data_IF_872328431470
#
_entry.id   IF_872328431470
#
_cell.length_a   1.000
_cell.length_b   1.000
_cell.length_c   1.000
_cell.angle_alpha   90.00
_cell.angle_beta   90.00
_cell.angle_gamma   90.00
#
_symmetry.space_group_name_H-M   'P 1'
#
loop_
_entity.id
_entity.type
_entity.pdbx_description
1 polymer ?
#
# COMPACT_ATOMS: atom_id res chain seq x y z
N UNK A 1 14.68 -19.24 8.83
CA UNK A 1 14.69 -19.69 7.54
C UNK A 1 13.16 -19.61 6.81
N UNK A 2 12.07 -19.46 7.52
CA UNK A 2 11.08 -19.64 7.06
C UNK A 2 10.63 -18.49 6.23
N UNK A 3 10.90 -17.25 7.12
CA UNK A 3 10.59 -15.71 6.32
C UNK A 3 12.16 -15.61 5.07
N UNK A 4 12.73 -16.46 5.27
CA UNK A 4 14.07 -16.12 3.85
C UNK A 4 13.14 -16.94 2.62
N UNK A 5 12.38 -17.96 3.42
CA UNK A 5 11.90 -18.72 1.94
C UNK A 5 10.99 -17.69 1.38
N UNK A 6 10.12 -17.43 2.42
CA UNK A 6 9.02 -16.52 2.12
C UNK A 6 9.79 -14.86 1.26
N UNK A 7 9.94 -15.03 1.47
CA UNK A 7 10.92 -13.47 0.88
C UNK A 7 11.16 -14.18 -0.60
N UNK A 8 12.17 -15.01 -0.85
CA UNK A 8 12.48 -15.68 -2.07
C UNK A 8 11.85 -16.09 -2.81
N UNK A 9 10.69 -16.62 -2.06
CA UNK A 9 9.38 -17.06 -2.67
C UNK A 9 8.47 -16.25 -3.70
N UNK A 10 8.55 -14.96 -2.78
CA UNK A 10 7.81 -13.42 -3.31
C UNK A 10 8.48 -12.68 -4.15
N UNK A 11 10.06 -13.06 -4.74
CA UNK A 11 11.03 -12.54 -5.37
C UNK A 11 10.68 -13.29 -6.92
N UNK A 12 10.69 -15.03 -6.66
CA UNK A 12 10.57 -15.46 -7.52
C UNK A 12 9.43 -15.62 -8.28
N UNK A 13 8.23 -15.28 -7.73
CA UNK A 13 6.85 -14.85 -8.02
C UNK A 13 6.98 -13.89 -9.33
N UNK A 14 6.92 -12.67 -8.69
CA UNK A 14 7.00 -11.91 -9.10
C UNK A 14 8.06 -11.52 -10.07
N UNK A 15 9.57 -12.08 -10.42
CA UNK A 15 9.83 -12.17 -11.23
C UNK A 15 9.36 -13.16 -12.53
N UNK A 16 8.89 -13.81 -12.19
CA UNK A 16 8.10 -15.46 -13.55
C UNK A 16 7.45 -14.73 -14.32
N UNK A 17 8.21 -14.55 -15.16
CA UNK A 17 7.25 -14.24 -16.75
C UNK A 17 7.15 -12.60 -16.76
N UNK A 18 8.30 -11.84 -16.31
CA UNK A 18 7.85 -10.30 -16.13
C UNK A 18 7.78 -9.81 -17.81
N UNK A 19 8.35 -10.45 -18.59
CA UNK A 19 8.35 -9.73 -19.43
C UNK A 19 6.82 -10.33 -20.74
N UNK A 20 6.30 -11.42 -20.72
CA UNK A 20 5.29 -12.60 -21.03
C UNK A 20 4.09 -11.18 -21.57
N UNK A 21 3.71 -10.85 -20.97
CA UNK A 21 2.65 -9.66 -21.25
C UNK A 21 3.35 -8.46 -21.87
N UNK A 22 2.56 -7.82 -22.83
CA UNK A 22 3.17 -6.52 -23.96
C UNK A 22 2.94 -5.56 -22.94
N UNK A 23 3.34 -4.52 -23.41
CA UNK A 23 3.33 -3.40 -22.49
C UNK A 23 1.95 -2.50 -22.44
N UNK A 24 1.10 -2.75 -21.99
CA UNK A 24 -0.51 -2.38 -22.01
C UNK A 24 -0.39 -0.52 -21.51
N UNK A 25 -1.70 -0.09 -22.28
CA UNK A 25 -1.75 1.23 -22.04
C UNK A 25 -1.39 2.65 -21.00
N UNK A 26 -1.92 1.67 -19.47
CA UNK A 26 -1.70 2.11 -18.71
C UNK A 26 0.07 2.62 -17.87
N UNK A 27 0.50 1.08 -18.70
CA UNK A 27 1.85 0.74 -18.32
C UNK A 27 3.14 1.83 -18.96
N UNK A 28 2.46 2.08 -20.39
CA UNK A 28 3.51 2.80 -21.57
C UNK A 28 2.77 4.30 -20.99
N UNK A 29 1.79 4.52 -20.55
CA UNK A 29 1.75 6.28 -20.60
C UNK A 29 2.53 6.58 -19.55
N UNK A 30 2.82 5.86 -18.67
CA UNK A 30 3.79 5.52 -17.02
C UNK A 30 5.08 5.79 -17.42
N UNK A 31 5.51 4.85 -17.92
CA UNK A 31 6.80 4.84 -18.67
C UNK A 31 6.98 6.43 -19.97
N UNK A 32 6.35 6.50 -20.95
CA UNK A 32 6.58 7.70 -21.73
C UNK A 32 6.78 9.04 -20.50
N UNK A 33 6.03 9.19 -19.70
CA UNK A 33 5.79 10.15 -18.80
C UNK A 33 7.39 10.28 -18.23
N UNK A 34 7.56 9.09 -17.34
CA UNK A 34 9.01 8.89 -16.45
C UNK A 34 10.26 9.02 -17.43
N UNK A 35 9.88 8.78 -18.93
CA UNK A 35 11.09 9.26 -19.62
C UNK A 35 11.40 10.23 -20.38
N UNK A 36 10.42 11.46 -19.53
CA UNK A 36 10.46 12.74 -20.26
C UNK A 36 12.00 13.55 -19.32
N UNK A 37 12.41 14.61 -19.79
CA UNK A 37 13.07 15.75 -18.77
C UNK A 37 12.27 15.58 -17.05
N UNK A 38 12.86 15.72 -16.17
CA UNK A 38 12.63 15.88 -14.97
C UNK A 38 11.48 16.79 -14.52
N UNK A 39 11.61 18.28 -15.42
CA UNK A 39 11.22 19.25 -14.84
C UNK A 39 9.28 18.85 -15.42
N UNK A 40 9.27 18.63 -16.68
CA UNK A 40 8.21 17.99 -17.49
C UNK A 40 7.32 17.02 -16.86
N UNK A 41 7.87 16.02 -16.12
CA UNK A 41 6.69 14.95 -15.14
C UNK A 41 5.90 15.46 -14.68
N UNK A 42 6.31 16.49 -13.57
CA UNK A 42 4.69 16.79 -12.59
C UNK A 42 3.99 17.96 -13.50
N UNK A 43 3.92 18.35 -14.70
CA UNK A 43 3.52 19.29 -15.42
C UNK A 43 2.56 18.35 -16.58
N UNK A 44 3.19 16.88 -16.83
CA UNK A 44 2.55 15.82 -17.58
C UNK A 44 1.10 15.88 -17.53
N UNK A 45 0.06 16.10 -18.79
CA UNK A 45 -1.13 16.10 -18.67
C UNK A 45 -1.73 14.56 -18.69
N UNK A 46 -0.74 13.93 -18.54
CA UNK A 46 -0.85 12.04 -18.80
C UNK A 46 -0.65 11.48 -17.55
N UNK A 47 -0.35 12.63 -16.21
CA UNK A 47 -0.50 12.19 -14.97
C UNK A 47 -1.56 10.94 -14.51
N UNK A 48 -2.72 11.77 -14.94
CA UNK A 48 -3.56 11.44 -15.03
C UNK A 48 -4.69 11.95 -13.67
N UNK A 49 -5.41 11.26 -12.98
CA UNK A 49 -5.53 11.54 -11.51
C UNK A 49 -4.49 10.76 -10.85
N UNK A 50 -3.03 10.65 -11.13
CA UNK A 50 -2.04 10.37 -9.88
C UNK A 50 -1.00 11.53 -9.56
N UNK A 51 -0.24 11.41 -8.24
CA UNK A 51 0.73 12.23 -7.93
C UNK A 51 2.08 11.82 -8.47
N UNK A 52 2.86 13.08 -8.73
CA UNK A 52 3.81 13.16 -9.66
C UNK A 52 4.98 12.13 -8.48
N UNK A 53 5.19 11.68 -7.51
CA UNK A 53 6.50 11.31 -6.95
C UNK A 53 6.94 9.67 -7.88
N UNK A 54 5.52 8.70 -7.67
CA UNK A 54 5.63 7.69 -8.11
C UNK A 54 6.63 7.56 -9.58
N UNK A 55 6.11 8.68 -10.25
CA UNK A 55 6.70 8.81 -11.70
C UNK A 55 8.03 9.53 -11.58
N UNK A 56 8.56 10.52 -10.84
CA UNK A 56 9.90 10.66 -10.38
C UNK A 56 10.62 10.08 -9.87
N UNK A 57 10.08 8.40 -9.76
CA UNK A 57 10.72 7.55 -8.61
C UNK A 57 10.80 6.87 -10.12
N UNK A 58 10.40 6.50 -11.09
CA UNK A 58 10.35 5.79 -12.36
C UNK A 58 10.98 6.42 -12.94
N UNK A 59 11.27 7.58 -13.14
CA UNK A 59 12.18 8.78 -13.92
C UNK A 59 13.29 8.08 -13.63
N UNK A 60 13.96 8.47 -12.62
CA UNK A 60 14.96 7.94 -11.64
C UNK A 60 15.66 6.46 -11.96
N UNK A 61 14.89 5.78 -11.82
CA UNK A 61 15.23 4.15 -12.10
C UNK A 61 15.47 4.51 -13.55
N UNK A 62 14.82 4.27 -14.35
CA UNK A 62 15.01 4.37 -15.87
C UNK A 62 16.42 5.05 -16.27
N UNK A 63 16.28 6.16 -15.85
CA UNK A 63 18.03 6.68 -15.73
C UNK A 63 18.96 6.23 -15.49
N UNK A 64 18.74 5.44 -14.21
CA UNK A 64 20.01 4.38 -13.23
C UNK A 64 20.44 3.96 -14.02
N UNK A 65 18.96 2.61 -14.71
CA UNK A 65 19.20 1.60 -16.22
C UNK A 65 19.40 2.11 -17.61
N UNK A 66 19.86 3.26 -17.65
CA UNK A 66 20.03 4.35 -18.92
C UNK A 66 19.28 3.42 -20.27
N UNK A 67 17.89 3.70 -19.77
CA UNK A 67 16.63 3.18 -20.36
C UNK A 67 16.71 4.29 -21.44
N UNK A 68 16.09 4.86 -22.43
CA UNK A 68 15.70 5.51 -23.35
C UNK A 68 14.49 5.13 -24.21
N UNK A 69 13.67 5.61 -25.06
CA UNK A 69 13.00 5.30 -26.41
C UNK A 69 13.60 4.93 -27.25
N UNK A 70 12.94 3.77 -28.21
CA UNK A 70 13.62 2.87 -29.23
C UNK A 70 14.78 1.55 -28.28
N UNK A 71 14.87 1.25 -27.60
CA UNK A 71 15.33 0.34 -26.75
C UNK A 71 13.61 -1.21 -26.96
N UNK A 72 14.26 -2.48 -26.70
CA UNK A 72 13.45 -3.52 -26.87
C UNK A 72 12.50 -3.04 -26.41
N UNK A 73 11.17 -3.57 -26.65
CA UNK A 73 9.82 -3.54 -25.64
C UNK A 73 10.05 -3.68 -24.19
N UNK A 74 11.23 -5.11 -24.69
CA UNK A 74 10.85 -6.59 -23.58
C UNK A 74 12.02 -5.94 -22.57
N UNK A 75 13.44 -5.02 -22.78
CA UNK A 75 14.04 -4.87 -22.14
C UNK A 75 12.87 -3.84 -21.20
N UNK A 76 12.99 -2.35 -22.01
CA UNK A 76 11.67 -0.95 -21.09
C UNK A 76 10.82 -1.84 -20.43
N UNK A 77 10.05 -2.77 -20.77
CA UNK A 77 9.34 -3.84 -19.82
C UNK A 77 9.93 -4.31 -18.23
N UNK A 78 10.96 -5.70 -18.62
CA UNK A 78 11.64 -6.07 -17.53
C UNK A 78 11.97 -4.68 -16.67
N UNK A 79 12.87 -3.67 -16.54
CA UNK A 79 13.33 -2.74 -16.12
C UNK A 79 12.22 -1.69 -15.42
N UNK A 80 11.28 -1.17 -16.02
CA UNK A 80 9.94 -0.30 -15.87
C UNK A 80 9.48 -1.32 -14.34
N UNK A 81 8.84 -2.46 -14.58
CA UNK A 81 8.20 -3.47 -13.82
C UNK A 81 9.04 -3.76 -12.65
N UNK A 82 10.39 -4.04 -12.73
CA UNK A 82 11.40 -4.44 -11.86
C UNK A 82 10.89 -3.57 -10.47
N UNK A 83 10.75 -2.40 -10.57
CA UNK A 83 10.41 -1.15 -9.64
C UNK A 83 9.17 -1.02 -8.53
N UNK A 84 8.00 -2.17 -9.32
CA UNK A 84 7.44 -2.34 -8.95
C UNK A 84 7.52 -3.95 -7.93
N UNK A 85 8.40 -4.80 -8.76
CA UNK A 85 8.33 -5.99 -8.00
C UNK A 85 9.75 -5.51 -6.77
N UNK A 86 9.87 -4.76 -7.20
CA UNK A 86 10.78 -4.11 -5.45
C UNK A 86 9.87 -3.52 -4.45
N UNK A 87 9.31 -2.67 -5.03
CA UNK A 87 7.98 -2.63 -4.26
C UNK A 87 7.26 -3.76 -3.27
N UNK A 88 6.79 -4.82 -4.20
CA UNK A 88 6.20 -6.09 -4.29
C UNK A 88 6.95 -6.54 -2.66
N UNK A 89 8.27 -6.68 -2.71
CA UNK A 89 9.36 -7.53 -2.31
C UNK A 89 9.58 -6.27 -0.68
N UNK A 90 9.42 -5.10 -0.90
CA UNK A 90 9.66 -4.43 0.38
C UNK A 90 8.27 -4.43 1.56
N UNK A 91 7.08 -4.71 0.90
CA UNK A 91 6.17 -4.71 1.15
C UNK A 91 5.86 -5.99 2.06
N UNK A 92 6.10 -6.76 1.00
CA UNK A 92 6.52 -8.48 1.91
C UNK A 92 7.24 -8.34 3.12
N UNK A 93 8.83 -7.88 3.50
CA UNK A 93 9.36 -7.92 3.82
C UNK A 93 8.55 -7.33 4.97
N UNK A 94 8.40 -6.22 5.10
CA UNK A 94 8.01 -4.83 6.26
C UNK A 94 6.41 -5.31 6.79
N UNK A 95 5.95 -6.38 6.47
CA UNK A 95 4.70 -7.49 6.82
C UNK A 95 4.96 -7.98 8.24
N UNK A 96 6.27 -8.64 7.88
CA UNK A 96 6.83 -9.81 9.19
C UNK A 96 6.53 -9.25 10.18
N UNK A 97 7.87 -7.79 10.39
CA UNK A 97 7.79 -7.52 11.73
C UNK A 97 6.38 -6.45 12.07
N UNK A 98 5.67 -5.96 11.07
CA UNK A 98 4.52 -4.95 11.68
C UNK A 98 3.93 -6.22 11.87
N UNK A 99 3.12 -7.62 11.34
CA UNK A 99 2.47 -8.13 12.27
C UNK A 99 3.30 -9.44 13.64
N UNK A 100 4.47 -9.37 13.63
CA UNK A 100 5.06 -9.68 14.44
C UNK A 100 5.14 -8.79 16.14
N UNK A 101 5.21 -7.99 15.64
CA UNK A 101 4.77 -6.34 16.68
C UNK A 101 3.35 -6.09 16.97
N UNK A 102 2.12 -6.21 16.18
CA UNK A 102 1.08 -5.96 16.43
C UNK A 102 0.44 -7.57 17.25
N UNK A 103 0.81 -8.42 17.40
CA UNK A 103 0.55 -10.03 17.65
C UNK A 103 1.45 -10.65 17.75
N UNK A 104 1.84 -11.72 16.98
CA UNK A 104 3.14 -12.62 17.63
C UNK A 104 3.54 -13.29 15.98
N UNK A 105 4.98 -13.61 15.99
CA UNK A 105 5.68 -13.51 15.09
C UNK A 105 5.13 -14.99 13.99
N UNK A 106 3.97 -15.66 14.26
CA UNK A 106 2.84 -16.24 13.54
C UNK A 106 2.11 -15.61 12.63
N UNK A 107 1.61 -14.43 13.09
CA UNK A 107 0.89 -13.89 12.29
C UNK A 107 1.52 -12.62 11.23
N UNK A 108 3.00 -11.81 11.78
CA UNK A 108 3.81 -11.72 11.00
C UNK A 108 4.17 -12.68 9.50
N UNK A 109 4.12 -13.73 9.70
CA UNK A 109 4.71 -14.34 8.50
C UNK A 109 3.50 -15.04 7.98
N UNK A 110 2.08 -15.52 8.38
CA UNK A 110 1.23 -15.17 7.99
C UNK A 110 0.82 -14.22 6.54
N UNK A 111 0.61 -13.00 7.57
CA UNK A 111 0.44 -11.81 6.74
C UNK A 111 1.72 -11.49 5.69
N UNK A 112 2.68 -12.13 5.49
CA UNK A 112 4.07 -11.79 4.50
C UNK A 112 3.49 -13.01 3.73
N UNK A 113 3.28 -14.29 4.01
CA UNK A 113 2.72 -15.43 3.30
C UNK A 113 1.70 -14.99 2.19
N UNK A 114 0.13 -14.58 3.10
CA UNK A 114 -0.91 -14.22 2.31
C UNK A 114 -0.28 -12.84 0.97
N UNK A 115 0.31 -12.06 1.30
CA UNK A 115 0.81 -10.65 0.30
C UNK A 115 1.69 -11.42 -0.66
N UNK A 116 2.35 -12.58 -0.71
CA UNK A 116 2.94 -13.77 -1.58
C UNK A 116 2.47 -13.91 -2.56
N UNK A 117 1.38 -14.57 -1.72
CA UNK A 117 0.57 -15.82 -2.74
C UNK A 117 -1.00 -14.81 -3.17
N UNK A 118 -1.02 -13.66 -2.45
CA UNK A 118 -2.07 -12.54 -3.14
C UNK A 118 -2.25 -12.66 -4.37
N UNK A 119 -3.34 -13.05 -5.85
CA UNK A 119 -3.07 -13.49 -7.14
C UNK A 119 -3.33 -11.62 -7.58
N UNK A 120 -4.13 -11.06 -6.67
CA UNK A 120 -4.34 -8.83 -7.12
C UNK A 120 -2.76 -8.90 -7.28
N UNK A 121 -1.89 -9.36 -6.11
CA UNK A 121 -0.69 -8.41 -5.22
C UNK A 121 0.16 -9.03 -6.29
N UNK A 122 0.50 -9.87 -6.79
CA UNK A 122 1.10 -10.57 -7.34
C UNK A 122 0.79 -9.74 -9.01
N UNK A 123 -0.24 -10.01 -9.45
CA UNK A 123 -0.33 -8.46 -10.87
C UNK A 123 0.08 -7.47 -10.95
N UNK A 124 -0.12 -6.68 -9.68
CA UNK A 124 0.70 -5.44 -9.21
C UNK A 124 1.75 -5.39 -9.13
N UNK A 125 2.59 -6.08 -8.89
CA UNK A 125 3.92 -6.27 -8.53
C UNK A 125 4.50 -6.88 -10.15
N UNK A 126 4.07 -7.22 -11.32
CA UNK A 126 4.51 -7.39 -12.43
C UNK A 126 4.09 -6.14 -13.01
N UNK A 127 3.27 -5.16 -12.90
CA UNK A 127 3.59 -3.63 -13.80
C UNK A 127 3.63 -2.75 -13.87
N UNK A 128 3.96 -1.84 -14.55
CA UNK A 128 4.17 -0.63 -14.17
C UNK A 128 3.39 0.60 -13.62
N UNK A 129 3.25 0.09 -12.31
CA UNK A 129 1.89 1.23 -11.52
C UNK A 129 2.62 1.44 -10.12
N UNK A 130 1.95 2.41 -9.82
CA UNK A 130 2.07 3.19 -8.24
C UNK A 130 1.83 1.81 -7.38
N UNK A 131 1.23 1.33 -7.62
CA UNK A 131 0.35 0.95 -5.86
C UNK A 131 1.25 -0.19 -5.17
N UNK A 132 2.05 -1.41 -5.38
CA UNK A 132 3.21 -1.65 -4.65
C UNK A 132 3.62 -0.83 -4.02
N UNK A 133 4.62 0.25 -4.58
CA UNK A 133 5.37 1.09 -4.12
C UNK A 133 4.53 1.89 -2.83
N UNK A 134 3.19 2.56 -3.49
CA UNK A 134 2.59 2.89 -2.50
C UNK A 134 2.38 1.93 -1.38
N UNK A 135 1.97 0.70 -1.18
CA UNK A 135 1.59 0.01 -0.03
C UNK A 135 2.87 -0.21 0.51
N UNK A 136 3.80 -0.46 -0.34
CA UNK A 136 4.95 -0.75 0.62
C UNK A 136 5.29 0.49 1.58
N UNK A 137 5.17 1.74 1.16
CA UNK A 137 5.53 2.94 1.84
C UNK A 137 4.20 3.36 2.87
N UNK A 138 3.15 2.97 2.42
CA UNK A 138 2.01 2.78 3.39
C UNK A 138 2.56 1.89 5.23
N UNK A 139 2.87 0.15 4.37
CA UNK A 139 3.42 -0.28 5.12
C UNK A 139 4.10 -0.14 6.52
N UNK A 140 5.50 0.83 5.62
CA UNK A 140 6.20 1.61 6.43
C UNK A 140 6.00 2.46 7.44
N UNK A 141 5.01 2.80 6.97
CA UNK A 141 4.13 4.18 7.92
C UNK A 141 3.30 3.36 9.13
N UNK A 142 2.53 2.66 8.63
CA UNK A 142 1.81 1.75 9.57
C UNK A 142 2.90 1.66 10.80
N UNK A 143 4.28 1.17 10.25
CA UNK A 143 5.25 0.40 11.69
C UNK A 143 5.56 1.37 12.70
N UNK A 144 5.79 2.78 11.89
CA UNK A 144 5.98 3.79 12.80
C UNK A 144 4.71 4.24 13.29
N UNK A 145 3.43 4.70 12.79
CA UNK A 145 2.53 4.84 13.98
C UNK A 145 2.39 3.93 14.94
N UNK A 146 2.21 2.58 14.83
CA UNK A 146 2.29 1.18 15.68
C UNK A 146 3.01 2.11 16.89
N UNK A 147 4.29 2.54 16.71
CA UNK A 147 5.48 2.68 17.46
C UNK A 147 5.04 4.16 17.90
N UNK A 148 4.45 5.37 17.61
CA UNK A 148 3.82 6.40 18.28
C UNK A 148 2.74 6.11 19.08
N UNK A 149 2.13 5.06 19.19
CA UNK A 149 0.81 4.40 19.65
C UNK A 149 1.22 3.43 20.92
N UNK A 150 2.38 2.91 20.80
CA UNK A 150 2.55 2.12 21.66
C UNK A 150 3.37 3.12 22.95
N UNK A 151 3.87 3.66 22.65
CA UNK A 151 4.89 4.86 23.39
C UNK A 151 5.92 4.22 24.59
N UNK A 152 6.64 3.22 24.23
CA UNK A 152 7.30 2.50 24.97
C UNK A 152 8.39 3.16 25.36
N UNK A 153 9.56 3.57 27.12
CA UNK A 153 10.00 4.50 27.17
C UNK A 153 10.86 4.84 26.80
N UNK A 154 11.52 3.91 25.90
CA UNK A 154 12.84 3.89 25.11
C UNK A 154 12.53 4.83 23.47
N UNK A 155 11.68 4.93 22.70
CA UNK A 155 11.38 5.21 22.19
C UNK A 155 11.32 6.56 21.47
N UNK A 156 12.41 7.05 20.29
CA UNK A 156 12.75 8.39 20.17
C UNK A 156 11.23 8.96 19.70
N UNK A 157 10.15 9.48 20.50
CA UNK A 157 8.77 10.30 19.61
C UNK A 157 9.15 10.89 18.08
N UNK A 158 9.87 11.66 18.28
CA UNK A 158 10.36 12.89 17.55
C UNK A 158 10.96 12.09 15.48
N UNK A 159 11.49 10.98 16.36
CA UNK A 159 12.14 9.69 14.61
C UNK A 159 10.81 9.14 14.17
N UNK A 160 10.23 8.87 15.20
CA UNK A 160 8.82 8.02 14.75
C UNK A 160 7.93 8.81 14.45
N UNK A 161 7.68 10.34 14.29
CA UNK A 161 6.56 11.38 13.84
C UNK A 161 6.78 12.15 13.06
N UNK A 162 8.14 11.93 12.56
CA UNK A 162 9.13 12.33 11.52
C UNK A 162 8.65 11.26 10.30
N UNK A 163 9.16 10.36 10.25
CA UNK A 163 9.39 9.11 9.50
C UNK A 163 7.39 8.68 9.10
N UNK A 164 6.92 8.54 10.35
CA UNK A 164 5.33 8.68 9.88
C UNK A 164 4.70 9.65 8.50
N UNK A 165 5.31 10.75 9.30
CA UNK A 165 4.69 12.02 8.43
C UNK A 165 5.14 11.89 7.15
N UNK A 166 6.52 11.62 6.84
CA UNK A 166 7.01 11.78 5.61
C UNK A 166 6.57 10.58 4.45
N UNK A 167 6.24 8.99 5.20
CA UNK A 167 6.09 8.13 4.91
C UNK A 167 4.42 8.17 4.81
N UNK A 168 3.66 9.03 5.61
CA UNK A 168 2.26 9.02 4.84
C UNK A 168 2.39 10.31 3.62
N UNK A 169 2.87 11.20 4.28
CA UNK A 169 3.18 11.91 2.93
C UNK A 169 3.79 11.33 1.60
N UNK A 170 4.73 10.59 1.58
CA UNK A 170 5.23 10.37 0.58
C UNK A 170 4.16 9.06 -0.06
N UNK A 171 2.95 8.33 0.31
CA UNK A 171 2.20 7.28 0.06
C UNK A 171 0.72 8.49 -0.54
N UNK A 172 0.90 9.90 -0.51
CA UNK A 172 -0.45 10.26 -0.73
C UNK A 172 0.49 11.24 -1.89
N UNK A 173 1.36 11.01 -1.85
CA UNK A 173 2.42 11.69 -3.41
C UNK A 173 2.85 10.90 -4.31
N UNK A 174 2.28 9.63 -4.35
CA UNK A 174 2.42 8.29 -4.46
C UNK A 174 1.18 7.65 -5.38
N UNK A 175 0.02 8.00 -4.46
CA UNK A 175 -0.94 7.55 -4.62
C UNK A 175 -2.13 8.40 -3.64
N UNK A 176 -3.64 9.17 -4.60
CA UNK A 176 -4.46 10.12 -3.87
C UNK A 176 -5.24 9.27 -2.73
N UNK A 177 -5.54 7.47 -3.36
CA UNK A 177 -6.37 6.85 -2.47
C UNK A 177 -5.78 6.62 -1.23
N UNK A 178 -4.46 6.89 -0.88
CA UNK A 178 -3.87 6.33 0.35
C UNK A 178 -4.34 7.36 1.73
N UNK A 179 -5.25 8.47 1.18
CA UNK A 179 -6.32 8.98 1.89
C UNK A 179 -7.06 8.12 2.89
N UNK A 180 -7.51 7.14 2.16
CA UNK A 180 -8.77 6.42 3.16
C UNK A 180 -8.01 5.75 4.14
N UNK A 181 -6.94 4.96 3.59
CA UNK A 181 -6.35 4.50 4.99
C UNK A 181 -5.14 5.48 5.79
N UNK A 182 -5.17 6.77 5.72
CA UNK A 182 -4.48 7.77 6.92
C UNK A 182 -5.64 7.73 7.76
N UNK A 183 -6.79 8.53 7.08
CA UNK A 183 -7.83 8.45 7.49
C UNK A 183 -8.91 7.46 8.72
N UNK A 184 -8.73 5.88 8.00
CA UNK A 184 -9.14 5.22 8.87
C UNK A 184 -7.53 5.03 10.13
N UNK A 185 -6.38 5.40 9.67
CA UNK A 185 -5.61 4.91 10.90
C UNK A 185 -5.49 6.39 12.11
N UNK A 186 -6.15 7.81 11.40
CA UNK A 186 -6.57 8.83 12.52
C UNK A 186 -7.69 8.73 13.19
N UNK A 187 -8.48 7.89 12.71
CA UNK A 187 -9.96 7.40 13.23
C UNK A 187 -9.47 6.47 14.79
N UNK A 188 -9.40 5.33 13.88
CA UNK A 188 -8.26 4.07 15.11
C UNK A 188 -7.42 4.82 16.55
N UNK A 189 -6.58 5.51 15.75
CA UNK A 189 -5.93 6.53 16.95
C UNK A 189 -6.93 7.17 17.76
N UNK A 190 -7.49 7.85 17.36
CA UNK A 190 -8.90 9.04 17.96
C UNK A 190 -9.33 8.01 19.35
N UNK A 191 -9.82 6.88 18.50
CA UNK A 191 -10.66 5.83 19.08
C UNK A 191 -9.65 5.04 20.91
N UNK A 192 -8.68 4.54 20.22
CA UNK A 192 -8.16 4.94 21.20
C UNK A 192 -7.41 5.63 21.99
N UNK A 193 -7.64 6.66 21.96
CA UNK A 193 -7.30 8.15 22.80
C UNK A 193 -8.90 7.76 23.77
N UNK A 194 -9.88 7.41 22.94
CA UNK A 194 -10.57 7.87 23.74
C UNK A 194 -11.09 6.77 25.02
N UNK A 195 -9.77 5.50 25.29
CA UNK A 195 -10.39 4.51 25.76
C UNK A 195 -9.32 4.57 26.54
N UNK A 196 -7.75 4.87 26.47
CA UNK A 196 -6.75 4.73 26.59
C UNK A 196 -6.78 6.18 27.90
N UNK A 197 -6.94 5.45 29.37
CA UNK A 197 -6.91 6.11 30.59
C UNK A 197 -5.07 6.20 31.27
N UNK A 198 -4.80 7.36 31.11
CA UNK A 198 -3.70 7.94 31.49
C UNK A 198 -4.02 8.89 32.78
N UNK A 199 -3.63 8.43 33.73
CA UNK A 199 -3.56 9.23 34.65
C UNK A 199 -3.04 10.24 35.47
N UNK A 200 -1.39 10.57 34.52
CA UNK A 200 -0.39 11.49 34.28
C UNK A 200 -0.68 12.00 33.29
N UNK A 201 -1.50 12.53 32.26
CA UNK A 201 -1.57 13.34 31.11
C UNK A 201 -3.34 13.51 30.72
N UNK A 202 -3.54 14.80 30.98
CA UNK A 202 -4.89 15.31 30.49
C UNK A 202 -5.06 14.99 29.15
N UNK A 203 -6.38 14.97 28.38
CA UNK A 203 -6.95 14.09 27.29
C UNK A 203 -6.29 15.03 26.04
N UNK A 204 -5.89 16.45 26.40
CA UNK A 204 -5.68 17.07 25.34
C UNK A 204 -3.86 17.19 25.18
N UNK A 205 -3.22 17.32 26.06
CA UNK A 205 -1.74 16.43 26.06
C UNK A 205 -1.39 15.28 25.18
N UNK A 206 -2.73 14.30 25.40
CA UNK A 206 -3.04 12.93 24.58
C UNK A 206 -3.08 13.66 23.41
N UNK A 207 -3.64 14.59 22.50
CA UNK A 207 -3.79 15.02 21.38
C UNK A 207 -2.82 15.65 20.40
N UNK A 208 -1.87 15.95 21.16
CA UNK A 208 -0.84 16.25 20.38
C UNK A 208 0.00 15.89 19.81
N UNK A 209 0.45 14.51 19.85
CA UNK A 209 0.87 14.01 18.76
C UNK A 209 0.25 13.46 17.76
N UNK A 210 -1.54 13.10 17.61
CA UNK A 210 -2.10 12.85 16.14
C UNK A 210 -2.00 14.44 15.43
N UNK A 211 -2.46 15.24 15.95
CA UNK A 211 -2.59 16.77 15.60
C UNK A 211 -1.27 17.44 14.95
N UNK A 212 -0.03 16.69 15.47
CA UNK A 212 1.30 17.37 15.25
C UNK A 212 1.09 16.81 14.02
N UNK A 213 1.19 15.34 13.87
CA UNK A 213 1.15 14.63 12.50
C UNK A 213 0.62 14.87 11.68
N UNK A 214 -0.76 14.72 12.00
CA UNK A 214 -1.78 15.44 10.68
C UNK A 214 -1.53 16.78 10.16
N UNK A 215 -1.51 17.55 10.82
CA UNK A 215 -1.58 19.26 10.69
C UNK A 215 0.37 19.44 9.91
N UNK A 216 1.35 18.46 10.13
CA UNK A 216 2.73 18.39 9.69
C UNK A 216 2.33 17.91 8.37
N UNK A 217 1.80 16.99 7.98
CA UNK A 217 1.36 15.87 6.56
C UNK A 217 0.45 17.18 5.90
N UNK A 218 -0.66 17.31 6.15
CA UNK A 218 -1.10 18.36 5.77
C UNK A 218 -0.55 19.45 4.91
N UNK A 219 0.58 20.20 6.05
CA UNK A 219 1.03 21.13 5.59
C UNK A 219 2.15 20.68 3.90
N UNK A 220 2.18 19.88 4.21
CA UNK A 220 3.51 18.87 3.46
C UNK A 220 2.66 18.40 1.71
N UNK A 221 1.36 18.64 2.09
CA UNK A 221 0.78 18.43 0.65
C UNK A 221 0.11 19.74 0.22
N UNK A 222 0.77 20.84 0.61
CA UNK A 222 0.35 22.23 0.36
C UNK A 222 1.35 22.41 -1.16
N UNK A 223 2.42 21.66 -1.93
CA UNK A 223 2.79 21.59 -3.03
C UNK A 223 2.06 21.03 -4.08
N UNK A 224 1.11 19.73 -3.47
CA UNK A 224 0.81 19.11 -4.49
C UNK A 224 -0.94 19.62 -4.93
N UNK A 225 -1.25 20.43 -4.24
CA UNK A 225 -2.98 21.05 -4.18
C UNK A 225 -3.17 21.87 -5.69
N UNK A 226 -2.26 22.53 -6.23
CA UNK A 226 -2.68 22.87 -7.90
C UNK A 226 -2.52 21.75 -8.57
N UNK A 227 -1.52 20.74 -8.29
CA UNK A 227 -1.25 19.12 -9.76
C UNK A 227 -2.96 18.84 -9.03
N UNK A 228 -3.07 17.90 -7.61
CA UNK A 228 -4.82 17.99 -7.76
C UNK A 228 -5.43 18.28 -7.97
N UNK A 229 -5.77 19.61 -8.15
CA UNK A 229 -6.93 20.60 -8.56
C UNK A 229 -6.96 20.51 -9.92
N UNK A 230 -6.33 20.33 -11.16
CA UNK A 230 -6.13 19.61 -12.17
C UNK A 230 -6.45 18.50 -12.80
N UNK A 231 -6.14 17.36 -11.57
CA UNK A 231 -6.30 16.34 -11.96
C UNK A 231 -7.75 15.85 -11.56
N UNK A 232 -8.30 15.84 -10.55
CA UNK A 232 -9.50 15.38 -10.42
C UNK A 232 -10.98 15.75 -10.16
N UNK A 233 -11.21 17.55 -10.24
CA UNK A 233 -12.10 17.77 -10.11
C UNK A 233 -12.73 17.27 -11.60
N UNK A 234 -12.45 17.86 -12.65
CA UNK A 234 -12.27 17.81 -14.26
C UNK A 234 -12.27 16.20 -14.75
N UNK A 235 -11.28 15.24 -13.85
CA UNK A 235 -11.39 13.79 -14.76
C UNK A 235 -13.00 13.20 -14.88
N UNK A 236 -12.68 13.12 -16.26
CA UNK A 236 -13.52 11.90 -17.02
C UNK A 236 -13.15 10.98 -17.60
N UNK A 237 -13.79 10.17 -17.61
CA UNK A 237 -13.32 8.31 -18.50
C UNK A 237 -14.20 8.11 -19.05
N UNK A 238 -14.61 8.35 -20.15
CA UNK A 238 -15.82 7.91 -21.23
C UNK A 238 -16.11 6.25 -21.42
N UNK A 239 -14.75 5.89 -20.94
CA UNK A 239 -15.02 4.23 -21.19
C UNK A 239 -15.06 3.39 -19.87
N UNK A 240 -14.87 4.16 -18.67
CA UNK A 240 -15.87 3.76 -17.98
C UNK A 240 -17.46 3.70 -17.65
N UNK A 241 -17.74 2.15 -17.87
CA UNK A 241 -19.02 2.13 -16.74
C UNK A 241 -19.02 1.95 -15.04
N UNK A 242 -19.37 2.88 -14.60
CA UNK A 242 -19.77 2.83 -13.46
C UNK A 242 -20.32 1.44 -12.74
N UNK A 243 -19.72 0.80 -12.07
CA UNK A 243 -20.59 -0.06 -11.76
C UNK A 243 -21.38 -0.20 -10.35
N UNK A 244 -22.88 -0.50 -10.28
CA UNK A 244 -23.28 -0.63 -9.23
C UNK A 244 -22.13 -0.81 -7.56
N UNK A 245 -23.05 -0.68 -6.47
CA UNK A 245 -22.00 -0.39 -5.28
C UNK A 245 -22.05 -2.05 -5.15
N UNK A 246 -23.03 -2.98 -5.47
CA UNK A 246 -23.54 -4.62 -5.46
C UNK A 246 -22.13 -5.29 -6.12
N UNK A 247 -21.99 -4.72 -7.65
CA UNK A 247 -21.14 -5.02 -8.58
C UNK A 247 -19.88 -4.96 -8.06
N UNK A 248 -19.60 -3.60 -7.73
CA UNK A 248 -18.26 -3.10 -7.17
C UNK A 248 -17.81 -4.12 -6.00
N UNK A 249 -18.39 -4.00 -5.42
CA UNK A 249 -18.09 -4.77 -3.90
C UNK A 249 -17.56 -6.51 -4.60
N UNK A 250 -18.46 -6.63 -5.48
CA UNK A 250 -18.28 -8.60 -5.91
C UNK A 250 -17.32 -8.37 -6.64
N UNK A 251 -16.98 -7.22 -7.53
CA UNK A 251 -15.81 -7.32 -8.08
C UNK A 251 -14.48 -7.25 -7.51
N UNK A 252 -14.30 -6.48 -6.15
CA UNK A 252 -13.39 -5.92 -5.39
C UNK A 252 -12.80 -7.26 -4.84
N UNK A 253 -14.06 -8.20 -4.20
CA UNK A 253 -14.11 -9.30 -3.75
C UNK A 253 -13.31 -10.41 -4.41
N UNK A 254 -13.84 -10.44 -5.65
CA UNK A 254 -13.51 -11.38 -6.86
C UNK A 254 -11.98 -11.31 -7.07
N UNK A 255 -11.51 -9.85 -7.75
CA UNK A 255 -10.10 -9.48 -7.80
C UNK A 255 -9.24 -9.57 -6.56
N UNK A 256 -9.03 -9.19 -5.26
CA UNK A 256 -8.09 -9.28 -4.42
C UNK A 256 -7.77 -11.08 -4.00
N UNK A 257 -9.21 -11.66 -4.16
CA UNK A 257 -8.83 -13.01 -3.59
C UNK A 257 -8.56 -14.02 -4.84
N UNK A 258 -9.16 -13.60 -5.94
CA UNK A 258 -9.18 -14.82 -6.73
C UNK A 258 -8.65 -14.33 -8.14
N UNK A 259 -7.99 -13.01 -7.85
CA UNK A 259 -7.35 -12.37 -9.03
C UNK A 259 -7.98 -11.59 -10.37
N UNK A 260 -7.63 -11.11 -11.20
CA UNK A 260 -8.55 -10.44 -12.57
C UNK A 260 -9.13 -11.19 -13.47
N UNK A 261 -8.45 -12.42 -13.38
CA UNK A 261 -8.65 -13.51 -14.47
C UNK A 261 -9.81 -14.57 -13.97
N UNK A 262 -10.63 -14.46 -12.58
CA UNK A 262 -10.85 -15.35 -11.60
C UNK A 262 -12.88 -15.74 -12.89
N UNK A 263 -12.10 -16.81 -12.86
CA UNK A 263 -13.61 -17.92 -13.22
C UNK A 263 -13.96 -18.85 -12.65
N UNK A 264 -15.08 -18.93 -12.50
CA UNK A 264 -16.15 -20.11 -11.79
C UNK A 264 -15.39 -21.64 -11.80
N UNK A 265 -15.18 -21.70 -13.26
CA UNK A 265 -14.60 -22.91 -13.80
C UNK A 265 -13.10 -22.84 -13.37
N UNK A 266 -12.22 -21.98 -12.98
CA UNK A 266 -10.95 -22.50 -12.48
C UNK A 266 -11.10 -23.03 -11.26
N UNK A 267 -9.53 -23.65 -10.77
CA UNK A 267 -9.61 -25.06 -9.58
C UNK A 267 -10.66 -25.64 -9.56
N UNK A 268 -11.02 -26.75 -11.07
CA UNK A 268 -11.41 -27.89 -10.76
C UNK A 268 -13.19 -27.50 -10.55
N UNK A 269 -13.08 -26.02 -10.89
CA UNK A 269 -14.92 -25.81 -10.31
C UNK A 269 -14.87 -25.36 -8.94
N UNK A 270 -14.51 -25.19 -8.27
CA UNK A 270 -14.03 -25.02 -6.93
C UNK A 270 -13.74 -23.69 -6.74
N UNK A 271 -13.56 -22.57 -7.63
CA UNK A 271 -13.17 -21.16 -7.77
C UNK A 271 -14.25 -20.59 -6.91
N UNK A 272 -15.56 -20.95 -6.44
CA UNK A 272 -16.14 -20.30 -5.81
C UNK A 272 -16.22 -20.28 -4.35
N UNK A 273 -15.97 -21.68 -4.08
CA UNK A 273 -15.84 -22.76 -2.45
C UNK A 273 -14.57 -21.76 -2.16
N UNK A 274 -13.61 -21.71 -2.74
CA UNK A 274 -12.01 -20.96 -2.36
C UNK A 274 -12.53 -19.64 -1.59
N UNK A 275 -12.74 -18.77 -2.30
CA UNK A 275 -13.91 -17.00 -2.12
C UNK A 275 -13.99 -17.10 -0.97
N UNK A 276 -15.30 -17.81 -0.79
CA UNK A 276 -15.91 -18.29 0.58
C UNK A 276 -15.54 -18.58 1.82
N UNK A 277 -14.38 -19.60 1.18
CA UNK A 277 -13.51 -20.37 2.72
C UNK A 277 -12.74 -18.86 2.90
N UNK A 278 -11.97 -17.98 1.89
CA UNK A 278 -11.17 -17.10 2.60
C UNK A 278 -11.32 -16.29 3.81
N UNK A 279 -13.39 -15.84 2.76
CA UNK A 279 -14.05 -14.69 3.98
C UNK A 279 -14.32 -15.94 5.54
N UNK A 280 -14.74 -16.51 4.83
CA UNK A 280 -15.17 -17.63 6.28
C UNK A 280 -13.88 -17.53 7.07
N UNK A 281 -12.87 -17.91 6.82
CA UNK A 281 -11.64 -18.00 7.58
C UNK A 281 -11.03 -16.50 8.09
N UNK A 282 -11.17 -15.75 6.99
CA UNK A 282 -10.74 -14.02 7.70
C UNK A 282 -12.02 -13.45 8.81
N UNK A 283 -13.20 -13.66 8.53
CA UNK A 283 -13.90 -13.54 9.71
C UNK A 283 -14.38 -14.24 11.01
N UNK A 284 -13.55 -15.22 11.11
CA UNK A 284 -13.78 -16.31 12.22
C UNK A 284 -12.44 -15.79 12.73
N UNK A 285 -11.26 -15.41 11.92
CA UNK A 285 -9.96 -14.59 12.49
C UNK A 285 -10.44 -13.15 13.08
N UNK A 286 -10.93 -12.48 12.61
CA UNK A 286 -11.51 -11.00 13.36
C UNK A 286 -12.57 -11.20 14.96
N UNK A 287 -13.22 -12.89 14.68
CA UNK A 287 -13.88 -12.54 15.72
C UNK A 287 -13.53 -13.38 16.68
N UNK A 288 -12.72 -14.05 17.12
CA UNK A 288 -11.79 -14.95 17.98
C UNK A 288 -11.26 -14.12 18.71
N UNK A 289 -10.21 -12.94 18.65
CA UNK A 289 -9.88 -12.13 19.47
C UNK A 289 -10.93 -11.65 20.56
N UNK A 290 -12.39 -11.09 19.82
CA UNK A 290 -13.65 -10.29 20.85
C UNK A 290 -14.43 -11.23 21.31
N UNK A 291 -13.76 -12.35 21.41
CA UNK A 291 -14.75 -13.46 22.62
C UNK A 291 -13.89 -14.04 23.27
N UNK A 292 -12.41 -13.74 23.19
CA UNK A 292 -10.80 -13.80 23.96
C UNK A 292 -10.65 -12.36 25.32
N UNK A 293 -11.19 -11.21 24.76
CA UNK A 293 -11.36 -9.88 25.19
C UNK A 293 -11.44 -9.23 26.51
N UNK A 294 -10.52 -10.17 27.19
CA UNK A 294 -10.65 -9.73 28.82
C UNK A 294 -9.29 -8.81 28.83
N UNK A 295 -8.79 -8.55 28.00
CA UNK A 295 -7.27 -7.99 27.64
C UNK A 295 -6.88 -7.00 26.91
N UNK A 296 -8.37 -5.78 26.83
CA UNK A 296 -7.79 -4.99 26.33
C UNK A 296 -6.84 -3.70 27.10
N UNK A 297 -6.37 -4.37 27.90
CA UNK A 297 -5.43 -3.58 29.20
C UNK A 297 -3.54 -4.13 28.66
N UNK A 298 -3.50 -4.01 27.67
CA UNK A 298 -2.13 -4.56 27.42
C UNK A 298 -1.46 -4.01 26.51
N UNK A 299 -2.10 -2.81 26.07
CA UNK A 299 -1.78 -1.72 25.59
C UNK A 299 -1.74 -0.58 25.98
N UNK A 300 -2.07 -0.62 27.61
CA UNK A 300 -1.98 0.85 28.28
C UNK A 300 -1.18 0.48 29.20
N UNK A 301 -0.59 -0.77 29.59
CA UNK A 301 0.42 -1.41 30.85
C UNK A 301 1.78 -1.94 29.95
N UNK A 302 3.09 -1.79 30.08
CA UNK A 302 3.57 -2.02 29.63
C UNK A 302 5.03 -0.70 30.12
#
# INVERSE_FOLDING_TARGET
MLLLTVILLAFTLFLHELTYQDIWWDEARNIDVALRPLSQVATAPELDIHPPLYFWALHSWLRLAQIDRGQAPEIIAFVARFLSVVGGLCAVVLLYPLGRRLHSPIAGLIAATIATTAPFWLAESQETRMYTVSFAVLTAAAWYLVRLIERAPRQPFMLNAVAFVLLSTAALYTHYNAIFILVAWYAWWGVLLLFAQDPDRPFWQRLRPPLFCGLTTLALLVPIIPIALRQIPTYANPNLTIPTVAEYLWQNWQGYLGGYAFDATTLFGYSKLWLWTVLLIAVIGLLLPLRFSGTLSSFCCE
#
